data_IF_744959312999
#
_entry.id   IF_744959312999
#
_cell.length_a   1.000
_cell.length_b   1.000
_cell.length_c   1.000
_cell.angle_alpha   90.00
_cell.angle_beta   90.00
_cell.angle_gamma   90.00
#
_symmetry.space_group_name_H-M   'P 1'
#
loop_
_entity.id
_entity.type
_entity.pdbx_description
1 polymer ?
#
# COMPACT_ATOMS: atom_id res chain seq x y z
N UNK A 1 15.65 26.05 24.52
CA UNK A 1 14.81 26.09 23.98
C UNK A 1 13.91 24.12 23.38
N UNK A 2 12.92 24.22 24.17
CA UNK A 2 12.40 22.87 23.82
C UNK A 2 12.44 22.38 22.51
N UNK A 3 12.37 21.15 21.96
CA UNK A 3 12.11 20.55 20.53
C UNK A 3 10.69 21.16 20.50
N UNK A 4 10.78 21.50 18.77
CA UNK A 4 9.27 21.62 18.38
C UNK A 4 8.58 20.24 18.13
N UNK A 5 7.13 20.28 18.56
CA UNK A 5 6.64 18.87 18.58
C UNK A 5 7.08 17.96 17.04
N UNK A 6 6.85 17.00 17.78
CA UNK A 6 7.10 16.25 15.85
C UNK A 6 5.87 16.31 14.89
N UNK A 7 6.21 16.69 13.74
CA UNK A 7 4.25 16.82 12.51
C UNK A 7 4.17 15.26 12.39
N UNK A 8 5.04 13.90 12.30
CA UNK A 8 4.42 12.94 12.40
C UNK A 8 5.39 12.06 13.24
N UNK A 9 5.08 11.69 14.70
CA UNK A 9 5.70 10.94 15.65
C UNK A 9 6.13 9.49 14.69
N UNK A 10 7.13 8.79 15.29
CA UNK A 10 7.31 7.27 15.06
C UNK A 10 6.48 6.58 15.46
N UNK A 11 6.20 5.60 14.54
CA UNK A 11 5.03 4.19 15.13
C UNK A 11 6.00 3.04 15.11
N UNK A 12 5.79 2.39 15.88
CA UNK A 12 6.90 0.96 16.11
C UNK A 12 5.94 0.26 16.93
N UNK A 13 4.94 0.87 17.54
CA UNK A 13 3.42 -0.42 17.87
C UNK A 13 2.48 -0.94 16.80
N UNK A 14 2.31 -1.49 17.17
CA UNK A 14 0.54 -2.01 15.69
C UNK A 14 0.37 -3.70 16.95
N UNK A 15 -1.40 -2.87 16.86
CA UNK A 15 -2.05 -4.05 17.15
C UNK A 15 -2.52 -4.90 16.67
N UNK A 16 -2.39 -4.74 14.78
CA UNK A 16 -2.33 -5.98 14.15
C UNK A 16 -1.43 -6.81 13.89
N UNK A 17 -1.31 -8.39 13.96
CA UNK A 17 -0.10 -8.67 13.02
C UNK A 17 0.32 -7.92 11.65
N UNK A 18 1.50 -8.68 11.34
CA UNK A 18 1.69 -8.29 9.56
C UNK A 18 0.96 -8.99 8.79
N UNK A 19 0.90 -10.67 9.50
CA UNK A 19 -0.22 -11.51 8.30
C UNK A 19 -1.26 -11.72 8.59
N UNK A 20 -1.78 -10.86 9.57
CA UNK A 20 -3.54 -10.91 10.16
C UNK A 20 -3.76 -9.84 9.13
N UNK A 21 -3.38 -8.72 9.18
CA UNK A 21 -3.25 -7.68 8.01
C UNK A 21 -3.12 -7.56 6.54
N UNK A 22 -1.77 -8.54 6.00
CA UNK A 22 -1.67 -8.97 5.36
C UNK A 22 -2.69 -9.99 4.35
N UNK A 23 -3.34 -11.13 5.26
CA UNK A 23 -4.71 -11.53 5.02
C UNK A 23 -5.69 -10.78 4.70
N UNK A 24 -6.27 -9.37 5.24
CA UNK A 24 -7.38 -8.33 5.17
C UNK A 24 -7.34 -8.15 3.66
N UNK A 25 -6.06 -7.63 3.64
CA UNK A 25 -5.64 -7.03 2.05
C UNK A 25 -5.30 -7.65 1.28
N UNK A 26 -5.19 -8.69 1.13
CA UNK A 26 -5.69 -9.95 -0.01
C UNK A 26 -6.82 -10.11 -0.31
N UNK A 27 -7.59 -10.40 0.28
CA UNK A 27 -8.82 -11.08 0.02
C UNK A 27 -9.58 -9.09 -0.55
N UNK A 28 -8.80 -8.18 -0.19
CA UNK A 28 -9.43 -7.21 -1.18
C UNK A 28 -8.73 -6.72 -2.34
N UNK A 29 -7.76 -7.36 -3.12
CA UNK A 29 -7.40 -7.21 -4.09
C UNK A 29 -8.04 -7.63 -5.30
N UNK A 30 -8.10 -6.92 -6.36
CA UNK A 30 -8.93 -7.33 -7.87
C UNK A 30 -8.60 -9.11 -8.32
N UNK A 31 -7.64 -9.36 -7.95
CA UNK A 31 -6.38 -10.63 -8.62
C UNK A 31 -7.64 -11.43 -7.71
N UNK A 32 -7.87 -11.51 -6.45
CA UNK A 32 -8.07 -12.32 -5.51
C UNK A 32 -9.67 -12.65 -6.10
N UNK A 33 -10.43 -10.87 -5.88
CA UNK A 33 -11.92 -11.19 -6.08
C UNK A 33 -12.00 -12.04 -7.50
N UNK A 34 -11.67 -11.35 -8.37
CA UNK A 34 -11.58 -12.48 -9.88
C UNK A 34 -11.34 -14.04 -9.96
N UNK A 35 -10.81 -14.28 -8.87
CA UNK A 35 -10.38 -16.14 -8.96
C UNK A 35 -11.10 -16.35 -7.81
N UNK A 36 -11.77 -15.50 -7.01
CA UNK A 36 -13.01 -16.07 -6.21
C UNK A 36 -14.38 -15.90 -6.93
N UNK A 37 -14.25 -14.99 -7.81
CA UNK A 37 -15.61 -15.38 -8.74
C UNK A 37 -15.57 -16.46 -9.78
N UNK A 38 -14.44 -16.39 -10.43
CA UNK A 38 -14.32 -17.48 -11.34
C UNK A 38 -14.68 -19.47 -10.53
N UNK A 39 -14.24 -19.07 -9.09
CA UNK A 39 -15.09 -20.25 -7.93
C UNK A 39 -16.31 -20.47 -8.08
N UNK A 40 -16.78 -19.04 -7.75
CA UNK A 40 -18.16 -18.82 -7.67
C UNK A 40 -18.94 -19.43 -8.96
N UNK A 41 -18.65 -19.12 -10.36
CA UNK A 41 -19.42 -19.58 -11.17
C UNK A 41 -19.08 -21.04 -11.62
N UNK A 42 -18.07 -21.96 -11.19
CA UNK A 42 -18.32 -23.52 -11.25
C UNK A 42 -18.98 -23.64 -10.25
N UNK A 43 -19.15 -23.44 -8.61
CA UNK A 43 -19.77 -23.39 -7.65
C UNK A 43 -21.14 -23.52 -8.12
N UNK A 44 -21.43 -22.78 -8.64
CA UNK A 44 -23.22 -22.86 -9.55
C UNK A 44 -23.72 -24.06 -10.15
N UNK A 45 -22.81 -24.64 -10.47
CA UNK A 45 -22.99 -26.20 -10.95
C UNK A 45 -23.20 -27.05 -10.04
N UNK A 46 -22.29 -27.36 -8.93
CA UNK A 46 -21.89 -28.21 -7.60
C UNK A 46 -23.16 -27.84 -6.78
N UNK A 47 -23.38 -26.94 -5.95
CA UNK A 47 -23.93 -26.59 -4.82
C UNK A 47 -25.12 -25.94 -5.17
N UNK A 48 -26.44 -26.36 -4.66
CA UNK A 48 -28.11 -25.71 -4.71
C UNK A 48 -27.31 -23.84 -3.83
N UNK A 49 -26.61 -23.75 -3.09
CA UNK A 49 -26.09 -22.34 -2.28
C UNK A 49 -24.11 -22.04 -2.68
N UNK A 50 -24.06 -21.53 -4.06
CA UNK A 50 -22.76 -21.51 -4.15
C UNK A 50 -21.68 -20.72 -3.45
N UNK A 51 -22.89 -19.63 -3.10
CA UNK A 51 -22.06 -18.84 -2.15
C UNK A 51 -21.69 -19.21 -0.73
N UNK A 52 -22.51 -19.96 -0.06
CA UNK A 52 -21.80 -20.29 1.06
C UNK A 52 -21.25 -21.37 0.84
N UNK A 53 -21.01 -21.87 0.03
CA UNK A 53 -20.16 -23.02 -0.61
C UNK A 53 -18.87 -22.71 -0.57
N UNK A 54 -18.29 -21.71 -1.13
CA UNK A 54 -17.21 -20.76 -1.35
C UNK A 54 -16.71 -20.00 -0.37
N UNK A 55 -17.86 -19.39 0.50
CA UNK A 55 -17.45 -18.95 1.49
C UNK A 55 -16.88 -19.91 2.55
N UNK A 56 -17.53 -21.26 2.95
CA UNK A 56 -16.79 -22.11 3.64
C UNK A 56 -15.57 -22.44 2.97
N UNK A 57 -15.07 -22.30 1.71
CA UNK A 57 -13.79 -23.06 1.47
C UNK A 57 -12.87 -21.65 1.64
N UNK A 58 -13.17 -20.71 1.67
CA UNK A 58 -12.33 -19.07 1.82
C UNK A 58 -12.05 -19.26 3.72
N UNK A 59 -12.91 -19.75 4.23
CA UNK A 59 -12.82 -20.01 5.61
C UNK A 59 -11.78 -20.51 5.99
N UNK A 60 -11.95 -22.14 5.55
CA UNK A 60 -10.79 -22.73 5.50
C UNK A 60 -9.06 -21.98 5.09
N UNK A 61 -9.24 -21.52 3.97
CA UNK A 61 -7.57 -20.69 3.37
C UNK A 61 -7.67 -19.64 4.51
N UNK A 62 -8.30 -19.20 5.26
CA UNK A 62 -8.45 -17.94 6.04
C UNK A 62 -7.98 -18.53 7.19
N UNK A 63 -8.22 -19.78 7.54
CA UNK A 63 -7.40 -20.46 9.18
C UNK A 63 -6.12 -20.60 8.68
N UNK A 64 -5.75 -20.98 7.39
CA UNK A 64 -4.15 -21.22 7.38
C UNK A 64 -4.16 -22.94 6.71
N UNK A 65 -5.47 -23.51 6.57
CA UNK A 65 -5.69 -24.63 5.86
C UNK A 65 -4.39 -24.87 4.54
N UNK A 66 -3.49 -26.02 4.15
CA UNK A 66 -3.30 -25.54 2.99
C UNK A 66 -4.04 -26.13 1.28
N UNK A 67 -3.98 -24.99 0.93
CA UNK A 67 -4.90 -25.52 -0.21
C UNK A 67 -5.13 -27.24 -0.79
N UNK A 68 -4.21 -27.49 -1.10
CA UNK A 68 -3.98 -28.99 -1.27
C UNK A 68 -4.67 -29.95 -0.66
N UNK A 69 -5.12 -29.67 0.66
CA UNK A 69 -5.88 -30.35 1.53
C UNK A 69 -7.42 -30.12 1.89
N UNK A 70 -7.53 -28.65 1.08
CA UNK A 70 -8.92 -28.23 1.00
C UNK A 70 -9.57 -28.78 -0.45
N UNK A 71 -8.54 -28.64 -1.16
CA UNK A 71 -9.24 -29.31 -2.64
C UNK A 71 -9.27 -30.37 -3.02
N UNK A 72 -8.07 -31.81 -1.74
CA UNK A 72 -8.74 -32.63 -1.72
C UNK A 72 -10.08 -33.00 -0.85
N UNK A 73 -9.95 -32.34 0.13
CA UNK A 73 -11.68 -32.45 0.93
C UNK A 73 -12.49 -32.63 -0.38
N UNK A 74 -12.83 -30.80 -0.52
CA UNK A 74 -13.71 -30.80 -1.58
C UNK A 74 -13.93 -31.96 -2.72
N UNK A 75 -12.78 -32.83 -3.16
CA UNK A 75 -12.66 -33.48 -4.45
C UNK A 75 -13.80 -34.99 -3.51
N UNK A 76 -13.01 -35.10 -2.83
CA UNK A 76 -13.71 -36.35 -1.82
C UNK A 76 -14.95 -36.06 -0.98
N UNK A 77 -15.51 -35.30 -0.78
CA UNK A 77 -16.63 -34.96 -0.41
C UNK A 77 -17.38 -33.87 -0.23
N UNK A 78 -17.86 -33.15 -1.15
CA UNK A 78 -18.47 -32.16 -2.00
C UNK A 78 -19.60 -31.68 -1.22
N UNK A 79 -20.19 -32.69 -0.93
CA UNK A 79 -21.68 -32.46 0.49
C UNK A 79 -21.28 -32.24 1.37
N UNK A 80 -20.51 -32.12 2.64
CA UNK A 80 -19.62 -31.56 3.33
C UNK A 80 -19.65 -29.84 3.15
N UNK A 81 -19.68 -29.37 1.79
CA UNK A 81 -19.30 -27.74 1.74
C UNK A 81 -20.81 -27.68 1.06
N UNK A 82 -22.08 -28.16 0.93
CA UNK A 82 -23.46 -27.64 0.95
C UNK A 82 -24.23 -29.01 0.43
N UNK A 83 -25.42 -28.58 0.06
CA UNK A 83 -26.24 -29.51 -0.92
C UNK A 83 -25.84 -29.47 -2.09
N UNK A 84 -25.37 -30.87 -2.56
CA UNK A 84 -25.45 -30.47 -4.07
C UNK A 84 -26.51 -30.41 -4.37
N UNK A 85 -26.70 -30.13 -6.30
CA UNK A 85 -27.67 -29.77 -7.32
C UNK A 85 -28.51 -31.43 -7.58
N UNK A 86 -29.23 -31.17 -8.11
CA UNK A 86 -30.09 -32.43 -8.43
C UNK A 86 -30.49 -33.17 -7.45
N UNK A 87 -30.71 -35.12 -7.43
CA UNK A 87 -30.83 -35.75 -6.54
C UNK A 87 -30.41 -37.19 -6.27
N UNK A 88 -29.61 -37.73 -5.71
CA UNK A 88 -29.33 -38.58 -5.08
C UNK A 88 -30.14 -39.96 -5.26
N UNK A 89 -31.38 -39.63 -4.95
CA UNK A 89 -32.10 -41.07 -4.43
C UNK A 89 -32.42 -41.85 -5.59
N UNK A 90 -32.34 -43.06 -5.67
CA UNK A 90 -31.81 -44.37 -6.59
C UNK A 90 -33.76 -44.06 -7.37
N UNK A 91 -34.70 -43.83 -7.08
CA UNK A 91 -36.04 -43.18 -7.89
C UNK A 91 -35.18 -42.92 -8.52
N UNK A 92 -34.68 -41.39 -8.42
CA UNK A 92 -34.42 -40.25 -9.43
C UNK A 92 -33.60 -40.18 -10.21
N UNK A 93 -32.54 -41.73 -10.16
CA UNK A 93 -31.38 -41.88 -11.01
C UNK A 93 -31.27 -41.39 -12.07
N UNK A 94 -32.60 -41.51 -13.25
CA UNK A 94 -33.12 -41.94 -14.68
C UNK A 94 -34.01 -40.67 -15.09
N UNK A 95 -34.48 -39.89 -13.61
CA UNK A 95 -35.16 -38.53 -13.74
C UNK A 95 -33.83 -37.18 -14.41
N UNK A 96 -34.38 -36.01 -14.93
CA UNK A 96 -33.43 -34.87 -14.76
C UNK A 96 -33.00 -34.32 -13.43
N UNK A 97 -33.55 -34.66 -12.41
CA UNK A 97 -32.87 -34.18 -11.31
C UNK A 97 -31.76 -35.65 -11.11
N UNK A 98 -31.71 -36.55 -11.35
CA UNK A 98 -30.66 -37.45 -11.70
C UNK A 98 -29.42 -36.98 -12.27
N UNK A 99 -29.79 -36.41 -13.43
CA UNK A 99 -28.96 -35.90 -14.15
C UNK A 99 -27.94 -34.68 -13.51
N UNK A 100 -29.11 -34.12 -13.48
CA UNK A 100 -28.25 -32.72 -12.61
C UNK A 100 -27.63 -32.94 -11.45
N UNK A 101 -27.54 -34.54 -10.83
CA UNK A 101 -26.67 -34.58 -9.70
C UNK A 101 -25.10 -35.07 -10.52
N UNK A 102 -25.77 -35.94 -11.53
CA UNK A 102 -24.52 -36.07 -12.65
C UNK A 102 -23.79 -34.95 -13.31
N UNK A 103 -23.84 -34.48 -13.59
CA UNK A 103 -23.59 -33.56 -13.84
C UNK A 103 -23.02 -32.19 -12.75
N UNK A 104 -23.39 -32.24 -11.75
CA UNK A 104 -22.92 -31.44 -10.44
C UNK A 104 -21.76 -31.89 -9.75
N UNK A 105 -21.59 -33.52 -9.93
CA UNK A 105 -20.17 -34.34 -9.29
C UNK A 105 -19.55 -34.25 -10.50
N UNK A 106 -19.33 -34.17 -11.56
CA UNK A 106 -19.04 -33.92 -12.98
C UNK A 106 -17.95 -32.73 -13.09
N UNK A 107 -18.74 -31.64 -12.23
CA UNK A 107 -17.81 -30.14 -12.42
C UNK A 107 -17.09 -30.23 -11.31
N UNK A 108 -17.10 -30.86 -10.39
CA UNK A 108 -16.21 -31.29 -9.07
C UNK A 108 -14.75 -30.86 -9.70
N UNK A 109 -13.84 -31.83 -10.54
CA UNK A 109 -12.22 -31.61 -10.61
C UNK A 109 -12.23 -30.55 -11.21
N UNK A 110 -13.17 -29.19 -11.90
CA UNK A 110 -12.99 -27.88 -12.30
C UNK A 110 -13.17 -27.24 -11.80
N UNK A 111 -14.15 -27.70 -10.03
CA UNK A 111 -14.12 -26.78 -8.64
C UNK A 111 -12.58 -26.47 -8.40
N UNK A 112 -11.67 -27.98 -7.84
CA UNK A 112 -10.32 -28.24 -7.54
C UNK A 112 -9.50 -27.76 -8.38
N UNK A 113 -9.68 -27.49 -9.38
CA UNK A 113 -9.06 -26.47 -10.36
C UNK A 113 -9.11 -24.99 -9.86
N UNK A 114 -9.63 -24.51 -9.75
CA UNK A 114 -9.98 -22.91 -9.75
C UNK A 114 -9.51 -22.67 -8.03
N UNK A 115 -9.87 -23.97 -7.23
CA UNK A 115 -9.56 -24.08 -5.84
C UNK A 115 -8.44 -23.73 -5.80
N UNK A 116 -7.16 -24.44 -6.49
CA UNK A 116 -6.20 -24.47 -6.31
C UNK A 116 -5.30 -23.23 -6.93
N UNK A 117 -5.71 -22.59 -8.28
CA UNK A 117 -5.73 -21.24 -8.46
C UNK A 117 -5.48 -20.69 -7.29
N UNK A 118 -6.82 -20.39 -6.45
CA UNK A 118 -7.22 -19.24 -5.52
C UNK A 118 -6.37 -19.69 -4.11
N UNK A 119 -6.18 -20.48 -4.09
CA UNK A 119 -4.95 -20.90 -2.70
C UNK A 119 -3.77 -20.46 -2.92
N UNK A 120 -3.26 -20.48 -4.08
CA UNK A 120 -1.78 -20.20 -4.51
C UNK A 120 -2.08 -18.56 -4.93
N UNK A 121 -2.63 -17.83 -5.78
CA UNK A 121 -2.95 -16.69 -5.08
C UNK A 121 -3.53 -15.72 -3.60
N UNK A 122 -3.83 -16.84 -2.95
CA UNK A 122 -3.86 -16.31 -1.20
C UNK A 122 -2.54 -16.35 -0.92
N UNK A 123 -1.66 -17.53 -1.34
CA UNK A 123 -0.84 -17.59 -0.18
C UNK A 123 0.36 -16.63 -0.99
N UNK A 124 0.57 -16.41 -1.93
CA UNK A 124 1.40 -15.42 -2.61
C UNK A 124 0.88 -14.03 -2.46
N UNK A 125 -0.16 -13.85 -2.39
CA UNK A 125 -0.59 -12.56 -2.24
C UNK A 125 -0.26 -12.28 -0.60
N UNK A 126 -0.76 -13.34 0.42
CA UNK A 126 0.08 -12.68 1.43
C UNK A 126 1.02 -12.67 1.92
N UNK A 127 2.57 -13.70 1.23
CA UNK A 127 3.87 -13.37 1.55
C UNK A 127 4.01 -12.11 1.07
N UNK A 128 3.52 -11.49 -0.45
CA UNK A 128 3.52 -10.14 -1.22
C UNK A 128 3.38 -9.00 0.21
N UNK A 129 1.76 -9.26 0.22
CA UNK A 129 0.96 -8.20 1.27
C UNK A 129 2.58 -7.73 3.09
N UNK A 130 2.50 -9.46 2.98
CA UNK A 130 3.31 -9.09 4.09
C UNK A 130 4.79 -8.29 3.96
N UNK A 131 5.60 -8.79 3.07
CA UNK A 131 6.57 -7.76 3.08
C UNK A 131 6.07 -6.37 2.91
N UNK A 132 5.41 -6.10 1.78
CA UNK A 132 4.90 -4.54 1.84
C UNK A 132 4.75 -4.18 3.05
N UNK A 133 3.71 -4.77 3.98
CA UNK A 133 2.97 -4.07 5.57
C UNK A 133 4.75 -4.22 6.20
N UNK A 134 5.51 -4.42 6.78
CA UNK A 134 6.84 -4.90 7.11
C UNK A 134 7.64 -3.75 6.58
N UNK A 135 7.98 -3.50 5.57
CA UNK A 135 8.30 -2.39 4.79
C UNK A 135 7.54 -0.75 5.04
N UNK A 136 6.13 -0.93 5.16
CA UNK A 136 5.68 0.31 5.13
C UNK A 136 5.98 0.41 7.32
N UNK A 137 5.84 -0.61 8.09
CA UNK A 137 6.01 -0.14 9.41
C UNK A 137 7.25 0.04 9.86
N UNK A 138 8.52 -0.44 9.04
CA UNK A 138 9.74 -0.01 9.02
C UNK A 138 9.92 1.44 9.19
N UNK A 139 9.49 1.93 7.83
CA UNK A 139 9.66 3.31 7.69
C UNK A 139 8.59 4.29 8.25
N UNK A 140 7.85 3.66 8.49
CA UNK A 140 6.84 4.46 9.79
C UNK A 140 7.65 4.58 11.04
N UNK A 141 8.75 4.06 11.20
CA UNK A 141 9.73 4.26 12.52
C UNK A 141 10.04 5.58 12.59
N UNK A 142 10.44 6.04 11.37
CA UNK A 142 10.96 7.20 10.83
C UNK A 142 10.43 8.55 11.43
N UNK A 143 10.47 9.33 12.81
CA UNK A 143 9.93 10.22 13.27
C UNK A 143 10.21 11.62 12.08
N UNK A 144 8.76 12.50 11.57
CA UNK A 144 9.30 13.25 11.09
C UNK A 144 9.45 14.43 11.80
N UNK A 145 10.29 15.50 12.33
CA UNK A 145 10.60 16.30 13.09
C UNK A 145 9.95 17.67 13.06
N UNK A 146 9.68 18.36 13.48
CA UNK A 146 8.86 19.83 13.99
C UNK A 146 9.71 20.81 13.19
N UNK A 147 8.39 21.45 12.85
CA UNK A 147 9.47 22.77 12.72
C UNK A 147 8.82 24.00 13.17
N UNK A 148 10.28 24.87 14.12
CA UNK A 148 9.97 25.98 14.66
C UNK A 148 8.89 26.79 14.12
N UNK A 149 8.71 28.02 15.48
CA UNK A 149 7.14 28.49 14.53
C UNK A 149 7.45 29.68 13.45
N UNK A 150 9.34 30.32 13.51
CA UNK A 150 9.54 31.07 12.63
C UNK A 150 9.80 30.03 11.47
N UNK A 151 10.35 28.86 11.42
CA UNK A 151 9.90 28.24 10.42
C UNK A 151 8.86 27.34 9.78
N UNK A 152 7.92 27.75 10.35
CA UNK A 152 6.30 27.27 10.12
C UNK A 152 5.71 28.40 9.60
N UNK A 153 5.94 30.12 9.63
CA UNK A 153 5.27 30.78 9.52
C UNK A 153 5.71 31.16 8.02
N UNK A 154 7.13 31.38 7.87
CA UNK A 154 8.14 31.16 6.95
C UNK A 154 7.40 30.00 5.62
N UNK A 155 7.24 28.71 6.11
CA UNK A 155 6.51 28.12 5.14
C UNK A 155 5.24 28.41 4.92
N UNK A 156 4.89 28.54 5.35
CA UNK A 156 2.85 29.21 5.20
C UNK A 156 2.97 30.12 4.07
N UNK A 157 3.75 31.43 4.58
CA UNK A 157 4.52 32.46 3.40
C UNK A 157 4.89 31.56 2.19
N UNK A 158 5.62 31.05 2.34
CA UNK A 158 6.23 30.47 1.09
C UNK A 158 4.84 29.70 0.20
N UNK A 159 4.10 28.31 1.05
CA UNK A 159 2.96 27.90 -0.01
C UNK A 159 1.89 29.02 -0.16
N UNK A 160 1.62 29.81 0.36
CA UNK A 160 0.37 31.13 -0.26
C UNK A 160 1.24 32.10 -1.68
N UNK A 161 2.62 32.30 -1.21
CA UNK A 161 3.00 32.73 -2.70
C UNK A 161 3.27 31.91 -3.61
N UNK A 162 3.77 30.63 -3.82
CA UNK A 162 3.92 29.50 -4.72
C UNK A 162 2.69 29.41 -5.77
N UNK A 163 1.52 29.81 -4.79
CA UNK A 163 0.00 29.57 -5.15
C UNK A 163 -0.04 30.38 -6.66
N UNK A 164 0.36 31.32 -6.38
CA UNK A 164 0.08 33.12 -7.29
C UNK A 164 1.65 32.78 -8.39
N UNK A 165 2.83 32.72 -7.51
CA UNK A 165 3.62 32.80 -9.18
C UNK A 165 5.20 31.71 -8.44
N UNK A 166 5.17 30.14 -9.14
CA UNK A 166 6.07 29.76 -8.87
C UNK A 166 7.47 30.20 -9.23
N UNK A 167 7.66 30.92 -10.15
CA UNK A 167 8.97 31.61 -10.74
C UNK A 167 9.80 32.61 -9.33
N UNK A 168 8.93 33.37 -8.57
CA UNK A 168 8.90 33.96 -6.97
C UNK A 168 9.54 33.24 -6.07
N UNK A 169 9.09 31.71 -6.06
CA UNK A 169 9.89 30.71 -5.05
C UNK A 169 11.22 30.82 -5.14
N UNK A 170 12.10 30.73 -5.97
CA UNK A 170 13.57 30.60 -6.10
C UNK A 170 14.67 32.03 -5.19
N UNK A 171 14.08 33.13 -5.64
CA UNK A 171 14.15 34.45 -5.15
C UNK A 171 13.58 34.55 -3.54
N UNK A 172 12.52 33.83 -3.66
CA UNK A 172 12.16 33.48 -1.66
C UNK A 172 13.18 33.07 -0.70
N UNK A 173 13.45 31.50 -1.52
CA UNK A 173 14.51 30.35 -1.09
C UNK A 173 15.62 30.95 -0.69
N UNK A 174 16.36 32.04 -1.77
CA UNK A 174 17.68 32.31 -1.45
C UNK A 174 17.92 33.62 -0.46
N UNK A 175 16.56 33.79 0.17
CA UNK A 175 16.77 35.09 1.28
C UNK A 175 16.12 34.37 2.87
N UNK A 176 15.46 32.74 2.50
CA UNK A 176 15.62 32.52 3.63
C UNK A 176 16.81 32.44 5.17
N UNK A 177 16.23 32.51 5.87
CA UNK A 177 17.20 32.43 6.99
C UNK A 177 18.12 30.92 7.13
N UNK A 178 19.40 30.78 7.74
CA UNK A 178 20.51 29.32 7.29
C UNK A 178 19.88 28.55 8.31
N UNK A 179 19.12 29.13 9.61
CA UNK A 179 18.49 28.21 10.22
C UNK A 179 17.37 26.72 9.75
N UNK A 180 16.43 27.95 9.23
CA UNK A 180 15.73 27.91 8.46
C UNK A 180 15.63 26.94 7.34
N UNK A 181 16.63 27.01 6.58
CA UNK A 181 16.93 25.96 5.62
C UNK A 181 17.41 24.97 6.47
N UNK A 182 17.94 24.72 7.31
CA UNK A 182 18.53 23.66 8.12
C UNK A 182 17.50 23.19 8.57
N UNK A 183 16.38 23.13 9.12
CA UNK A 183 15.12 22.83 9.08
C UNK A 183 14.16 22.06 8.62
N UNK A 184 13.79 22.78 7.14
CA UNK A 184 12.88 22.52 5.88
C UNK A 184 14.33 21.49 5.40
N UNK A 185 15.79 21.10 5.32
CA UNK A 185 16.66 19.84 4.70
C UNK A 185 16.28 18.67 6.01
N UNK A 186 16.28 19.13 7.18
CA UNK A 186 16.27 18.27 8.12
C UNK A 186 14.90 17.76 7.87
N UNK A 187 13.47 17.85 7.63
CA UNK A 187 12.14 17.96 7.45
C UNK A 187 12.25 17.37 6.04
N UNK A 188 12.78 17.54 5.16
CA UNK A 188 12.50 16.97 3.67
C UNK A 188 13.52 15.87 3.43
N UNK A 189 14.45 15.60 4.44
CA UNK A 189 15.68 14.21 4.73
C UNK A 189 14.51 13.52 5.15
N UNK A 190 14.18 13.57 6.45
CA UNK A 190 13.01 12.61 7.32
C UNK A 190 11.76 12.17 6.38
N UNK A 191 11.09 13.43 5.47
CA UNK A 191 10.09 13.02 4.62
C UNK A 191 10.62 12.06 3.28
N UNK A 192 11.70 12.17 2.99
CA UNK A 192 12.09 11.50 1.53
C UNK A 192 12.87 10.03 2.53
N UNK A 193 13.08 9.93 3.48
CA UNK A 193 13.16 8.79 4.22
C UNK A 193 12.49 7.75 4.65
N UNK A 194 11.31 8.48 4.82
CA UNK A 194 10.33 7.57 5.22
C UNK A 194 8.92 7.01 4.45
N UNK A 195 8.96 8.42 3.15
CA UNK A 195 8.06 8.11 2.05
C UNK A 195 8.59 7.76 1.01
N UNK A 196 10.20 7.40 1.10
CA UNK A 196 10.53 7.47 -0.25
C UNK A 196 11.02 9.33 -1.36
N UNK A 197 12.10 8.90 -1.62
CA UNK A 197 12.49 10.06 -2.17
C UNK A 197 11.57 11.12 -3.15
N UNK A 198 11.57 11.99 -2.76
CA UNK A 198 10.31 12.87 -3.34
C UNK A 198 8.70 12.94 -3.41
N UNK A 199 8.40 11.70 -2.73
CA UNK A 199 6.90 10.61 -2.79
C UNK A 199 6.15 11.82 -2.58
N UNK A 200 6.26 12.80 -1.89
CA UNK A 200 5.17 13.65 -1.18
C UNK A 200 4.96 14.71 -2.17
N UNK A 201 6.08 15.37 -2.48
CA UNK A 201 6.06 15.84 -4.49
C UNK A 201 5.52 15.75 -5.43
N UNK A 202 5.89 14.06 -5.28
CA UNK A 202 5.27 13.56 -6.20
C UNK A 202 3.59 13.29 -6.55
N UNK A 203 2.85 13.09 -5.04
CA UNK A 203 1.65 12.92 -4.59
C UNK A 203 1.24 11.22 -5.05
N UNK A 204 2.70 10.58 -4.51
CA UNK A 204 2.45 8.95 -4.31
C UNK A 204 1.28 8.43 -3.57
N UNK A 205 0.45 7.71 -3.91
CA UNK A 205 -1.12 7.20 -3.52
C UNK A 205 -0.60 6.48 -2.34
N UNK A 206 0.36 5.51 -2.28
CA UNK A 206 1.14 5.10 -1.16
C UNK A 206 1.44 5.68 0.10
N UNK A 207 1.65 6.99 -0.22
CA UNK A 207 2.05 7.81 0.61
C UNK A 207 2.03 7.38 2.28
N UNK A 208 0.12 7.48 1.94
CA UNK A 208 -0.89 7.24 3.00
C UNK A 208 -0.78 6.29 4.13
N UNK A 209 0.03 4.87 3.10
CA UNK A 209 0.00 3.46 4.32
C UNK A 209 1.26 3.82 4.92
N UNK A 210 2.10 4.94 4.93
CA UNK A 210 3.26 5.33 5.74
C UNK A 210 2.80 6.19 6.52
N UNK A 211 1.12 6.51 6.65
CA UNK A 211 1.04 7.78 7.79
C UNK A 211 -0.28 6.50 8.77
N UNK A 212 0.16 7.11 10.25
CA UNK A 212 -1.07 6.80 11.41
C UNK A 212 -2.16 6.83 10.94
N UNK A 213 -3.88 5.86 10.52
CA UNK A 213 -4.75 5.99 10.25
C UNK A 213 -5.21 7.70 11.19
N UNK A 214 -4.88 7.63 12.73
CA UNK A 214 -5.25 9.08 13.46
C UNK A 214 -4.88 10.71 12.69
N UNK A 215 -3.89 10.30 12.29
CA UNK A 215 -2.85 11.41 11.87
C UNK A 215 -2.79 11.72 10.51
N UNK A 216 -3.37 10.79 9.57
CA UNK A 216 -4.03 10.91 7.69
C UNK A 216 -4.45 11.77 7.48
N UNK A 217 -5.64 12.70 8.26
CA UNK A 217 -6.10 13.80 8.12
C UNK A 217 -5.18 14.94 7.97
N UNK A 218 -4.83 14.94 9.26
CA UNK A 218 -3.99 16.19 9.62
C UNK A 218 -2.65 15.86 8.32
N UNK A 219 -1.87 15.29 8.70
CA UNK A 219 -0.98 14.86 7.23
C UNK A 219 -1.44 15.55 5.95
N UNK A 220 -2.35 15.03 5.42
CA UNK A 220 -3.09 15.03 4.59
C UNK A 220 -3.15 16.85 4.18
N UNK A 221 -3.64 17.86 5.17
CA UNK A 221 -3.97 18.75 5.25
C UNK A 221 -2.50 19.74 4.78
N UNK A 222 -1.21 19.47 5.32
CA UNK A 222 -0.15 19.75 5.03
C UNK A 222 0.19 19.32 3.94
N UNK A 223 -0.26 18.37 3.43
CA UNK A 223 0.41 18.02 2.17
C UNK A 223 1.00 19.13 1.09
N UNK A 224 0.32 20.21 0.74
CA UNK A 224 0.29 21.29 -0.05
C UNK A 224 1.62 21.86 0.25
N UNK A 225 1.91 22.51 1.79
CA UNK A 225 3.05 23.18 2.35
C UNK A 225 4.33 22.02 2.26
N UNK A 226 4.12 20.67 2.64
CA UNK A 226 5.19 20.08 2.50
C UNK A 226 5.36 19.50 1.21
N UNK A 227 4.78 20.10 0.43
CA UNK A 227 5.26 19.84 -1.43
C UNK A 227 6.54 21.45 -1.40
N UNK A 228 6.07 22.47 -1.09
CA UNK A 228 6.77 23.99 -1.00
C UNK A 228 7.71 23.73 -0.45
N UNK A 229 7.50 23.27 0.67
CA UNK A 229 9.14 22.42 1.78
C UNK A 229 10.26 21.77 0.72
N UNK A 230 9.95 20.72 -0.01
CA UNK A 230 10.72 19.95 -0.85
C UNK A 230 11.18 20.31 -1.58
N UNK A 231 10.52 21.52 -2.58
CA UNK A 231 10.59 22.21 -3.75
C UNK A 231 11.42 23.02 -3.02
N UNK A 232 12.10 23.88 -1.85
CA UNK A 232 12.54 24.66 -1.68
C UNK A 232 13.77 24.17 -1.21
N UNK A 233 14.06 22.89 -0.28
CA UNK A 233 15.32 22.19 -0.44
C UNK A 233 15.97 21.83 -2.03
N UNK A 234 15.40 21.56 -2.96
CA UNK A 234 15.90 21.26 -4.07
C UNK A 234 16.58 22.38 -4.76
N UNK A 235 15.96 23.66 -4.82
CA UNK A 235 16.38 24.55 -5.44
C UNK A 235 17.61 25.30 -4.44
N UNK A 236 18.02 25.03 -3.09
CA UNK A 236 19.04 25.58 -2.40
C UNK A 236 19.98 24.62 -2.85
N UNK A 237 19.59 23.52 -2.86
CA UNK A 237 20.63 22.31 -3.13
C UNK A 237 21.02 22.42 -4.86
N UNK A 238 20.45 23.05 -5.69
CA UNK A 238 20.58 23.39 -7.06
C UNK A 238 21.59 24.10 -7.41
N UNK A 239 21.09 25.30 -6.48
CA UNK A 239 22.16 26.48 -6.68
C UNK A 239 23.42 26.98 -5.82
N UNK A 240 23.62 25.68 -4.31
CA UNK A 240 24.91 25.01 -4.43
C UNK A 240 25.74 24.52 -5.27
N UNK A 241 25.35 22.86 -6.10
CA UNK A 241 25.67 22.91 -7.33
C UNK A 241 26.22 23.69 -7.96
N UNK A 242 26.04 25.09 -8.68
CA UNK A 242 25.89 25.96 -9.70
C UNK A 242 26.74 26.34 -8.99
N UNK A 243 26.97 27.39 -7.65
CA UNK A 243 27.85 28.16 -7.50
C UNK A 243 29.43 27.05 -7.27
N UNK A 244 29.22 25.98 -7.01
CA UNK A 244 30.35 25.35 -6.43
C UNK A 244 31.11 25.21 -8.06
N UNK A 245 30.09 24.68 -9.23
CA UNK A 245 30.54 24.69 -10.53
C UNK A 245 31.00 26.17 -10.52
N UNK A 246 30.78 27.23 -10.60
CA UNK A 246 31.30 28.63 -11.03
C UNK A 246 32.92 28.67 -10.01
N UNK A 247 32.61 28.10 -8.84
CA UNK A 247 34.12 28.64 -8.00
C UNK A 247 34.98 28.12 -8.88
N UNK A 248 34.97 26.09 -9.14
CA UNK A 248 36.04 25.64 -9.47
C UNK A 248 36.23 26.00 -10.79
N UNK A 249 35.15 26.65 -12.22
CA UNK A 249 35.74 27.29 -13.02
C UNK A 249 36.62 28.30 -13.28
N UNK A 250 36.22 28.92 -12.14
CA UNK A 250 37.26 30.16 -11.56
C UNK A 250 38.42 30.53 -10.83
N UNK A 251 38.45 28.89 -10.71
CA UNK A 251 39.52 28.66 -9.60
C UNK A 251 40.49 27.88 -11.19
N UNK A 252 40.33 27.12 -11.98
CA UNK A 252 40.83 26.30 -13.06
C UNK A 252 41.32 27.88 -13.86
N UNK A 253 40.66 28.77 -14.44
CA UNK A 253 40.89 29.96 -15.30
C UNK A 253 41.90 30.82 -14.46
N UNK A 254 41.99 31.07 -12.90
CA UNK A 254 43.22 31.37 -12.26
C UNK A 254 44.27 30.72 -12.18
N UNK A 255 43.98 29.13 -12.09
CA UNK A 255 45.33 28.59 -12.30
C UNK A 255 46.24 28.42 -13.27
N UNK A 256 45.19 28.72 -14.90
CA UNK A 256 46.03 28.98 -16.26
C UNK A 256 47.15 30.49 -16.46
N UNK A 257 46.65 31.26 -15.68
CA UNK A 257 47.38 32.31 -15.72
C UNK A 257 48.59 32.50 -14.69
N UNK A 258 49.29 31.27 -14.20
CA UNK A 258 50.80 31.85 -13.79
C UNK A 258 51.55 30.65 -14.63
#
# INVERSE_FOLDING_TARGET
PGAAPLMLPAVVEFRTSIEDEARERVVATPHYRQQRAALGEIASRIWRDPSAAVAKIEDLVAKGFAAERIVAAVSNEPSAYGALRGSDRLVDRLLAAGRERRDALAAVPAAAAELSALGSVYADGVDIQSKAIAEERRLMAIPIPGLSKPAHDELARLASEAKKDTRALTAMVARLDPAIREEFASVSKALDARFGRNAIARGEKDAINRVPAAQRRTFEAMGPSLKVLQQAVRIEASEKILSERRMRTINQARGLGR
#
